data_IF_177835210458
#
_entry.id   IF_177835210458
#
_cell.length_a   1.000
_cell.length_b   1.000
_cell.length_c   1.000
_cell.angle_alpha   90.00
_cell.angle_beta   90.00
_cell.angle_gamma   90.00
#
_symmetry.space_group_name_H-M   'P 1'
#
loop_
_entity.id
_entity.type
_entity.pdbx_description
1 polymer ?
#
# COMPACT_ATOMS: atom_id res chain seq x y z
N UNK A 1 -5.10 6.22 -8.33
CA UNK A 1 -6.27 6.30 -9.29
C UNK A 1 -6.79 4.95 -9.43
N UNK A 2 -7.61 4.51 -8.97
CA UNK A 2 -8.19 3.21 -9.28
C UNK A 2 -9.58 3.07 -10.12
N UNK A 3 -9.29 2.13 -11.44
CA UNK A 3 -10.07 2.30 -12.12
C UNK A 3 -10.23 3.24 -13.53
N UNK A 4 -8.62 3.70 -13.26
CA UNK A 4 -8.41 5.33 -14.55
C UNK A 4 -9.08 6.17 -13.10
N UNK A 5 -9.96 6.41 -12.41
CA UNK A 5 -10.79 7.58 -11.63
C UNK A 5 -9.87 8.07 -10.57
N UNK A 6 -9.66 9.36 -10.32
CA UNK A 6 -9.50 10.01 -9.03
C UNK A 6 -10.04 9.99 -7.83
N UNK A 7 -9.67 9.05 -6.58
CA UNK A 7 -10.32 9.17 -5.93
C UNK A 7 -9.76 10.08 -4.46
N UNK A 8 -10.96 10.57 -3.69
CA UNK A 8 -10.46 11.55 -3.04
C UNK A 8 -9.95 10.53 -1.50
N UNK A 9 -8.62 10.55 -0.68
CA UNK A 9 -8.07 10.14 0.51
C UNK A 9 -8.91 10.44 1.49
N UNK A 10 -9.51 10.10 2.61
CA UNK A 10 -10.34 10.71 3.67
C UNK A 10 -9.44 10.55 4.86
N UNK A 11 -8.59 9.28 4.69
CA UNK A 11 -7.90 8.78 6.29
C UNK A 11 -6.63 8.32 5.70
N UNK A 12 -5.39 8.07 6.41
CA UNK A 12 -4.37 7.47 6.46
C UNK A 12 -3.54 7.13 7.40
N UNK A 13 -3.34 5.49 7.38
CA UNK A 13 -2.67 5.08 8.87
C UNK A 13 -1.28 4.41 8.23
N UNK A 14 -0.54 4.73 9.30
CA UNK A 14 1.00 3.98 8.82
C UNK A 14 2.39 5.05 8.65
N UNK A 15 3.29 4.57 8.00
CA UNK A 15 3.65 3.49 7.65
C UNK A 15 4.13 2.43 8.73
N UNK A 16 3.32 1.06 8.33
CA UNK A 16 4.10 0.46 8.61
C UNK A 16 5.09 -0.86 8.29
N UNK A 17 6.14 -1.06 8.45
CA UNK A 17 7.37 -1.58 7.54
C UNK A 17 7.27 -2.46 8.18
N UNK A 18 7.32 -3.56 6.76
CA UNK A 18 7.52 -5.12 6.57
C UNK A 18 8.84 -5.10 5.69
N UNK A 19 9.45 -6.30 6.78
CA UNK A 19 10.44 -6.90 5.63
C UNK A 19 10.89 -8.36 5.74
N UNK A 20 11.37 -9.11 4.85
CA UNK A 20 11.81 -10.40 4.29
C UNK A 20 12.37 -10.53 4.73
N UNK A 21 13.05 -11.92 4.62
CA UNK A 21 13.77 -12.61 4.99
C UNK A 21 15.24 -11.70 4.42
N UNK A 22 16.26 -11.17 4.82
CA UNK A 22 17.43 -10.36 3.79
C UNK A 22 18.24 -11.60 2.93
N UNK A 23 18.53 -12.73 3.36
CA UNK A 23 19.01 -14.39 3.16
C UNK A 23 18.26 -15.05 2.17
N UNK A 24 16.80 -14.52 1.91
CA UNK A 24 16.00 -15.27 1.20
C UNK A 24 16.97 -14.58 -0.39
N UNK A 25 16.84 -15.80 -1.41
CA UNK A 25 16.52 -14.94 -2.63
C UNK A 25 15.35 -14.23 -3.12
N UNK A 26 14.19 -13.62 -2.34
CA UNK A 26 13.74 -12.42 -2.50
C UNK A 26 13.22 -11.96 -1.43
N UNK A 27 14.58 -11.16 -1.01
CA UNK A 27 14.11 -10.22 0.35
C UNK A 27 13.21 -9.45 -0.35
N UNK A 28 12.54 -8.39 0.53
CA UNK A 28 11.77 -7.37 0.41
C UNK A 28 11.64 -6.46 1.69
N UNK A 29 11.13 -4.84 1.38
CA UNK A 29 10.92 -4.27 1.97
C UNK A 29 10.04 -3.55 1.94
N UNK A 30 8.78 -3.53 2.73
CA UNK A 30 7.43 -2.36 2.35
C UNK A 30 7.10 -1.49 3.40
N UNK A 31 7.00 -0.56 3.31
CA UNK A 31 5.92 0.09 4.06
C UNK A 31 4.42 0.32 3.54
N UNK A 32 3.46 -0.32 4.36
CA UNK A 32 2.27 -0.93 4.03
C UNK A 32 1.44 0.76 4.96
N UNK A 33 0.33 0.96 4.09
CA UNK A 33 -0.77 1.84 4.70
C UNK A 33 -2.08 1.47 4.08
N UNK A 34 -2.96 1.77 5.42
CA UNK A 34 -3.96 1.83 4.97
C UNK A 34 -4.75 3.07 4.98
N UNK A 35 -5.62 3.32 3.97
CA UNK A 35 -6.21 4.25 3.28
C UNK A 35 -7.68 4.22 3.08
N UNK A 36 -8.26 5.33 3.57
CA UNK A 36 -9.69 5.53 3.48
C UNK A 36 -9.83 6.28 2.04
N UNK A 37 -10.28 5.83 0.90
CA UNK A 37 -10.56 6.11 -0.53
C UNK A 37 -12.65 6.65 -0.21
N UNK A 38 -13.01 7.92 -0.31
CA UNK A 38 -14.06 8.59 -0.57
C UNK A 38 -15.05 7.59 -1.16
N UNK A 39 -16.16 6.80 -1.07
CA UNK A 39 -16.74 6.02 -1.96
C UNK A 39 -16.29 4.46 -2.62
N UNK A 40 -14.89 4.44 -1.51
CA UNK A 40 -14.74 3.13 -2.42
C UNK A 40 -14.12 2.09 -0.99
N UNK A 41 -14.02 2.73 0.40
CA UNK A 41 -13.86 2.18 1.72
C UNK A 41 -12.16 1.79 1.65
N UNK A 42 -11.83 1.35 2.62
CA UNK A 42 -10.56 0.97 2.89
C UNK A 42 -9.54 -0.18 1.70
N UNK A 43 -7.89 0.56 1.68
CA UNK A 43 -7.77 0.09 1.11
C UNK A 43 -6.29 -0.19 1.86
N UNK A 44 -5.42 -0.96 1.53
CA UNK A 44 -3.89 -1.59 1.87
C UNK A 44 -3.43 -1.04 0.43
N UNK A 45 -2.42 -0.01 0.95
CA UNK A 45 -1.59 0.14 -0.13
C UNK A 45 -0.21 -0.27 0.51
N UNK A 46 0.99 -0.32 -0.08
CA UNK A 46 2.66 -0.46 0.24
C UNK A 46 3.37 0.18 -0.66
N UNK A 47 4.46 0.85 -0.36
CA UNK A 47 5.32 1.83 -1.23
C UNK A 47 6.61 0.37 -0.92
N UNK A 48 7.26 -0.14 -2.41
CA UNK A 48 8.25 -0.94 -2.00
C UNK A 48 9.74 -0.13 -2.25
N UNK A 49 10.91 -0.70 -1.36
CA UNK A 49 11.54 0.01 -0.74
C UNK A 49 12.87 0.19 -2.09
N UNK A 50 12.51 -0.72 -2.81
CA UNK A 50 13.17 -1.23 -3.91
C UNK A 50 13.23 0.15 -5.20
N UNK A 51 11.93 0.00 -5.64
CA UNK A 51 11.99 1.53 -6.42
C UNK A 51 10.97 2.83 -5.75
N UNK A 52 10.65 2.75 -4.59
CA UNK A 52 10.01 3.64 -3.82
C UNK A 52 8.50 3.87 -4.72
N UNK A 53 8.01 2.68 -5.26
CA UNK A 53 6.45 3.44 -5.97
C UNK A 53 5.34 2.80 -5.08
N UNK A 54 4.30 3.17 -5.07
CA UNK A 54 3.10 2.32 -4.48
C UNK A 54 2.65 1.11 -4.97
N UNK A 55 2.25 0.18 -4.54
CA UNK A 55 1.35 -1.12 -5.00
C UNK A 55 0.32 -0.99 -4.64
N UNK A 56 -1.11 -1.47 -4.81
CA UNK A 56 -2.01 -1.97 -4.19
C UNK A 56 -2.12 -3.45 -3.62
N UNK A 57 -1.98 -3.45 -2.30
CA UNK A 57 -2.34 -5.19 -2.08
C UNK A 57 -4.00 -5.36 -1.77
N UNK A 58 -4.80 -4.33 -1.42
CA UNK A 58 -5.97 -5.16 -1.28
C UNK A 58 -7.22 -3.79 -1.08
N UNK A 59 -8.08 -4.01 -2.20
CA UNK A 59 -9.23 -3.08 -1.87
C UNK A 59 -10.63 -3.65 -0.82
N UNK A 60 -11.31 -3.18 0.24
CA UNK A 60 -11.83 -4.26 1.39
C UNK A 60 -13.49 -3.39 1.64
N UNK A 61 -14.65 -3.67 1.36
CA UNK A 61 -15.80 -3.27 1.37
C UNK A 61 -16.49 -4.03 2.57
#
# INVERSE_FOLDING_TARGET
RVGGRRHRVTAVTGPERLGGEWWSESPFQRDYYRVHFEGLGPAWVFRDMRDGRFYLQGLFD
#
